data_IF_857039816422
#
_entry.id   IF_857039816422
#
_cell.length_a   1.000
_cell.length_b   1.000
_cell.length_c   1.000
_cell.angle_alpha   90.00
_cell.angle_beta   90.00
_cell.angle_gamma   90.00
#
_symmetry.space_group_name_H-M   'P 1'
#
loop_
_entity.id
_entity.type
_entity.pdbx_description
1 polymer ?
#
# COMPACT_ATOMS: atom_id res chain seq x y z
N UNK A 1 23.05 -9.85 1.61
CA UNK A 1 21.28 -9.52 2.22
C UNK A 1 21.41 -8.09 2.85
N UNK A 2 21.84 -7.39 3.42
CA UNK A 2 21.96 -6.40 3.50
C UNK A 2 22.64 -5.40 2.53
N UNK A 3 23.64 -6.16 2.29
CA UNK A 3 24.15 -5.20 0.72
C UNK A 3 23.61 -5.23 -0.58
N UNK A 4 22.93 -6.14 -0.36
CA UNK A 4 21.92 -6.92 -1.79
C UNK A 4 20.90 -5.85 -1.60
N UNK A 5 20.17 -5.72 -1.00
CA UNK A 5 18.91 -5.14 -0.20
C UNK A 5 19.60 -3.02 -0.55
N UNK A 6 20.76 -3.04 -0.27
CA UNK A 6 21.34 -1.07 -0.11
C UNK A 6 21.29 -1.27 -1.84
N UNK A 7 22.15 -2.43 -2.45
CA UNK A 7 22.46 -1.70 -3.64
C UNK A 7 21.13 -2.25 -5.09
N UNK A 8 20.19 -3.14 -4.40
CA UNK A 8 18.46 -3.12 -5.32
C UNK A 8 17.87 -2.01 -4.81
N UNK A 9 18.25 -1.01 -3.94
CA UNK A 9 18.05 0.05 -3.92
C UNK A 9 18.38 0.94 -4.18
N UNK A 10 19.85 1.43 -4.00
CA UNK A 10 20.04 2.52 -4.96
C UNK A 10 20.11 2.33 -6.15
N UNK A 11 20.08 1.23 -6.68
CA UNK A 11 19.75 1.09 -8.51
C UNK A 11 18.44 1.74 -8.91
N UNK A 12 17.82 1.75 -7.57
CA UNK A 12 16.03 2.91 -8.34
C UNK A 12 16.46 3.97 -7.99
N UNK A 13 16.32 5.29 -8.78
CA UNK A 13 15.78 6.28 -9.08
C UNK A 13 14.43 6.93 -7.97
N UNK A 14 14.46 6.50 -6.93
CA UNK A 14 13.73 6.84 -6.26
C UNK A 14 13.97 8.14 -5.68
N UNK A 15 12.63 9.28 -5.64
CA UNK A 15 13.19 10.62 -4.76
C UNK A 15 13.20 10.12 -3.08
N UNK A 16 14.38 9.81 -3.18
CA UNK A 16 14.81 9.84 -1.48
C UNK A 16 13.68 11.08 -0.48
N UNK A 17 12.52 10.41 0.21
CA UNK A 17 11.67 11.29 1.10
C UNK A 17 12.36 11.35 2.29
N UNK A 18 14.21 11.75 1.97
CA UNK A 18 14.74 11.69 3.83
C UNK A 18 15.83 13.17 3.44
N UNK A 19 15.37 13.69 4.04
CA UNK A 19 16.46 15.46 4.28
C UNK A 19 17.72 14.63 4.91
N UNK A 20 18.81 15.37 4.04
CA UNK A 20 20.04 16.01 5.33
C UNK A 20 19.75 15.65 6.39
N UNK A 21 20.12 14.17 7.60
CA UNK A 21 20.20 14.20 8.77
C UNK A 21 19.36 12.91 9.15
N UNK A 22 18.53 12.36 8.09
CA UNK A 22 17.65 11.01 8.24
C UNK A 22 19.21 10.02 8.47
N UNK A 23 18.50 9.29 9.74
CA UNK A 23 19.72 8.23 10.05
C UNK A 23 19.69 7.00 9.13
N UNK A 24 20.11 5.73 9.49
CA UNK A 24 20.60 4.80 8.74
C UNK A 24 19.23 3.95 8.91
N UNK A 25 18.45 3.64 10.45
CA UNK A 25 17.57 3.08 11.12
C UNK A 25 16.55 3.70 10.03
N UNK A 26 16.14 4.73 9.87
CA UNK A 26 14.97 5.03 9.48
C UNK A 26 15.21 4.65 7.79
N UNK A 27 16.40 4.84 7.26
CA UNK A 27 17.02 4.36 6.13
C UNK A 27 16.58 2.98 5.63
N UNK A 28 16.54 2.06 6.70
CA UNK A 28 16.47 0.98 6.48
C UNK A 28 15.35 0.15 7.07
N UNK A 29 14.57 0.78 7.35
CA UNK A 29 13.08 0.63 7.58
C UNK A 29 12.34 0.70 6.57
N UNK A 30 12.69 2.12 6.10
CA UNK A 30 11.86 2.55 4.40
C UNK A 30 12.48 1.06 3.30
N UNK A 31 13.63 0.78 3.02
CA UNK A 31 14.14 0.05 2.20
C UNK A 31 12.80 -1.49 2.49
N UNK A 32 13.40 -1.96 4.18
CA UNK A 32 12.68 -3.06 4.28
C UNK A 32 11.28 -2.95 3.78
N UNK A 33 10.62 -1.73 4.23
CA UNK A 33 9.14 -1.96 3.86
C UNK A 33 8.74 -1.89 2.34
N UNK A 34 9.39 -1.27 1.55
CA UNK A 34 9.50 -1.55 0.01
C UNK A 34 9.95 -2.49 -0.79
N UNK A 35 10.82 -3.36 -0.15
CA UNK A 35 11.15 -5.02 -0.54
C UNK A 35 9.70 -5.68 -0.01
N UNK A 36 9.35 -4.89 1.08
CA UNK A 36 8.18 -6.21 1.39
C UNK A 36 7.11 -5.75 1.06
N UNK A 37 6.61 -4.70 0.47
CA UNK A 37 5.34 -4.40 -0.79
C UNK A 37 5.76 -5.00 -2.25
N UNK A 38 6.86 -4.81 -2.78
CA UNK A 38 7.44 -5.98 -3.43
C UNK A 38 6.70 -7.07 -3.85
N UNK A 39 7.27 -8.06 -2.33
CA UNK A 39 6.96 -9.11 -2.38
C UNK A 39 5.16 -9.26 -2.39
N UNK A 40 4.95 -8.36 -1.97
CA UNK A 40 3.23 -8.78 -1.87
C UNK A 40 2.98 -8.83 -3.03
N UNK A 41 2.89 -7.33 -3.91
CA UNK A 41 2.66 -7.27 -5.68
C UNK A 41 2.82 -8.87 -5.79
N UNK A 42 4.15 -9.07 -5.96
CA UNK A 42 4.58 -10.39 -6.59
C UNK A 42 3.94 -11.67 -5.84
N UNK A 43 3.34 -11.71 -5.04
CA UNK A 43 2.85 -13.06 -4.50
C UNK A 43 0.66 -12.80 -5.39
N UNK A 44 0.22 -11.82 -5.55
CA UNK A 44 -0.92 -11.68 -6.35
C UNK A 44 -1.04 -11.98 -7.59
N UNK A 45 -2.18 -12.44 -7.59
CA UNK A 45 -1.98 -12.92 -9.37
C UNK A 45 -2.04 -11.83 -10.33
N UNK A 46 -2.01 -10.72 -9.98
CA UNK A 46 -2.24 -9.17 -10.86
C UNK A 46 -0.73 -9.07 -10.89
N UNK A 47 0.18 -9.45 -10.08
CA UNK A 47 1.76 -9.18 -10.58
C UNK A 47 2.54 -10.47 -10.82
N UNK A 48 1.80 -11.95 -10.55
CA UNK A 48 3.07 -12.86 -10.99
C UNK A 48 3.48 -12.77 -12.28
N UNK A 49 4.98 -12.82 -12.09
CA UNK A 49 5.71 -13.16 -13.33
C UNK A 49 5.61 -12.09 -14.14
N UNK A 50 5.72 -10.69 -13.60
CA UNK A 50 6.35 -9.26 -13.54
C UNK A 50 7.92 -9.04 -13.16
N UNK A 51 8.37 -9.13 -14.54
CA UNK A 51 10.13 -8.53 -14.48
C UNK A 51 10.28 -7.88 -13.31
N UNK A 52 11.53 -7.73 -12.82
CA UNK A 52 11.83 -6.80 -11.80
C UNK A 52 11.89 -5.20 -12.44
N UNK A 53 12.33 -5.04 -13.59
CA UNK A 53 12.00 -3.45 -14.10
C UNK A 53 10.67 -2.96 -14.36
N UNK A 54 10.16 -3.98 -14.38
CA UNK A 54 8.60 -3.33 -14.82
C UNK A 54 7.83 -2.98 -13.09
N UNK A 55 8.93 -4.23 -12.32
CA UNK A 55 8.48 -3.84 -11.26
C UNK A 55 8.81 -2.76 -10.24
N UNK A 56 10.13 -1.91 -10.95
CA UNK A 56 10.70 -1.24 -10.34
C UNK A 56 9.99 0.09 -10.68
N UNK A 57 10.01 0.30 -12.10
CA UNK A 57 8.79 1.28 -12.73
C UNK A 57 7.85 1.73 -12.20
N UNK A 58 6.68 0.54 -12.07
CA UNK A 58 5.57 0.35 -11.24
C UNK A 58 5.78 1.19 -9.44
N UNK A 59 6.52 0.85 -9.05
CA UNK A 59 6.52 1.05 -7.92
C UNK A 59 7.07 2.71 -7.28
N UNK A 60 7.90 3.01 -8.45
CA UNK A 60 8.83 4.49 -8.76
C UNK A 60 8.04 5.52 -8.79
N UNK A 61 6.14 5.02 -8.66
CA UNK A 61 5.02 6.10 -8.85
C UNK A 61 4.24 5.81 -7.93
N UNK A 62 4.92 4.98 -6.55
CA UNK A 62 4.36 5.24 -5.03
C UNK A 62 4.95 5.97 -4.24
N UNK A 63 4.00 6.87 -3.45
CA UNK A 63 4.41 7.79 -2.43
C UNK A 63 4.18 7.32 -1.03
N UNK A 64 4.76 7.29 -0.01
CA UNK A 64 4.47 7.42 1.74
C UNK A 64 3.26 8.00 1.91
N UNK A 65 2.42 7.42 2.71
CA UNK A 65 1.67 8.22 3.38
C UNK A 65 1.09 7.27 4.69
N UNK A 66 0.94 8.21 5.57
CA UNK A 66 0.68 7.91 6.57
C UNK A 66 -0.82 8.33 7.04
N UNK A 67 -1.42 7.39 7.59
CA UNK A 67 -2.89 7.50 7.67
C UNK A 67 -3.53 7.04 9.00
N UNK A 68 -3.60 8.20 9.90
CA UNK A 68 -4.00 8.22 11.13
C UNK A 68 -5.21 7.10 11.60
N UNK A 69 -5.61 6.37 12.85
CA UNK A 69 -6.08 5.52 12.75
C UNK A 69 -7.73 6.88 13.13
N UNK A 70 -8.75 5.77 12.20
CA UNK A 70 -10.10 6.01 12.16
C UNK A 70 -10.23 7.17 10.86
N UNK A 71 -9.19 6.85 9.72
CA UNK A 71 -9.31 7.47 9.12
C UNK A 71 -10.67 7.07 8.29
N UNK A 72 -11.16 7.49 6.85
CA UNK A 72 -11.92 6.39 6.74
C UNK A 72 -11.95 7.21 4.92
N UNK A 73 -11.54 6.21 4.38
CA UNK A 73 -11.40 5.79 2.70
C UNK A 73 -12.53 5.48 2.03
N UNK A 74 -13.05 6.21 0.77
CA UNK A 74 -14.25 5.69 0.00
C UNK A 74 -13.27 5.76 -1.35
N UNK A 75 -14.16 5.09 -1.99
CA UNK A 75 -13.63 4.47 -3.00
C UNK A 75 -13.97 5.45 -4.54
N UNK A 76 -14.71 6.47 -4.06
CA UNK A 76 -14.98 7.75 -5.04
C UNK A 76 -13.20 8.65 -4.83
N UNK A 77 -12.21 7.65 -4.01
CA UNK A 77 -11.54 8.57 -3.98
C UNK A 77 -10.04 7.91 -4.57
N UNK A 78 -9.98 6.60 -5.00
CA UNK A 78 -9.07 5.54 -5.23
C UNK A 78 -9.42 5.23 -6.40
N UNK A 79 -10.02 5.48 -7.62
CA UNK A 79 -10.44 5.33 -8.72
C UNK A 79 -8.62 5.43 -9.49
N UNK A 80 -7.90 5.95 -9.26
CA UNK A 80 -6.75 6.96 -9.83
C UNK A 80 -5.64 6.06 -9.56
N UNK A 81 -6.17 5.39 -7.67
CA UNK A 81 -4.78 5.25 -6.92
C UNK A 81 -5.18 3.76 -5.97
N UNK A 82 -4.31 3.03 -5.78
CA UNK A 82 -4.60 1.85 -4.88
C UNK A 82 -3.50 1.95 -3.96
N UNK A 83 -3.81 1.28 -2.89
CA UNK A 83 -2.48 1.25 -1.26
C UNK A 83 -1.93 -0.12 -1.30
N UNK A 84 -0.78 -0.32 -0.77
CA UNK A 84 -0.01 -1.18 -0.28
C UNK A 84 0.21 -0.68 1.31
N UNK A 85 -0.32 -1.90 1.96
CA UNK A 85 -0.51 -1.62 3.94
C UNK A 85 1.07 -2.00 3.80
N UNK A 86 2.11 -1.04 4.31
CA UNK A 86 3.50 -1.34 4.87
C UNK A 86 3.29 -1.83 6.55
N UNK A 87 2.60 -0.91 6.97
CA UNK A 87 2.25 -0.89 8.97
C UNK A 87 0.86 -0.75 9.12
N UNK A 88 0.32 -1.10 10.14
CA UNK A 88 -0.89 -1.22 10.77
C UNK A 88 -2.25 -2.04 9.70
N UNK A 89 -3.55 -2.44 9.99
CA UNK A 89 -4.61 -2.26 9.84
C UNK A 89 -5.86 -1.47 9.20
N UNK A 90 -6.31 -2.32 8.26
CA UNK A 90 -7.34 -1.37 7.25
C UNK A 90 -8.08 -2.46 7.89
N UNK A 91 -9.74 -2.15 7.82
CA UNK A 91 -10.78 -2.63 7.70
C UNK A 91 -11.77 -2.40 6.71
N UNK A 92 -12.18 -3.05 5.63
CA UNK A 92 -13.13 -2.99 4.54
C UNK A 92 -14.37 -3.88 5.00
N UNK A 93 -15.16 -2.63 4.71
CA UNK A 93 -17.01 -3.32 5.30
C UNK A 93 -18.03 -2.80 4.24
N UNK A 94 -19.38 -3.20 4.41
CA UNK A 94 -20.30 -3.01 3.65
C UNK A 94 -21.46 -2.50 4.60
N UNK A 95 -22.57 -1.53 4.57
CA UNK A 95 -23.53 -0.96 5.43
C UNK A 95 -24.84 -2.01 4.16
N UNK A 96 -25.34 -3.03 5.06
CA UNK A 96 -26.64 -3.53 4.60
C UNK A 96 -27.98 -2.22 4.30
N UNK A 97 -28.32 -1.87 3.34
CA UNK A 97 -28.73 -0.68 3.13
C UNK A 97 -30.55 -0.85 3.97
N UNK A 98 -30.74 -2.28 4.15
CA UNK A 98 -32.26 -2.49 4.46
C UNK A 98 -32.17 -2.24 5.80
N UNK A 99 -31.09 -3.06 6.68
CA UNK A 99 -31.12 -2.66 8.24
C UNK A 99 -29.86 -1.82 8.77
N UNK A 100 -29.51 -1.25 8.18
CA UNK A 100 -28.28 -0.61 8.49
C UNK A 100 -27.16 -0.68 9.33
N UNK A 101 -27.24 -2.57 9.13
CA UNK A 101 -26.00 -3.05 9.37
C UNK A 101 -24.92 -3.04 8.68
N UNK A 102 -22.98 -3.03 9.76
CA UNK A 102 -22.25 -3.01 8.95
C UNK A 102 -21.62 -4.57 9.22
N UNK A 103 -21.17 -5.16 8.24
CA UNK A 103 -20.23 -6.76 8.02
C UNK A 103 -18.89 -5.59 7.59
N UNK A 104 -17.74 -6.53 8.19
CA UNK A 104 -16.56 -6.60 7.86
C UNK A 104 -16.56 -7.69 6.52
N UNK A 105 -15.99 -7.25 5.50
CA UNK A 105 -15.33 -8.45 4.67
C UNK A 105 -14.13 -8.87 5.11
N UNK A 106 -13.66 -7.92 5.08
CA UNK A 106 -11.72 -7.64 5.42
C UNK A 106 -11.20 -7.14 6.39
N UNK A 107 -10.18 -7.41 7.20
CA UNK A 107 -9.25 -6.78 7.73
C UNK A 107 -8.10 -6.82 7.02
N UNK A 108 -7.40 -6.16 6.90
CA UNK A 108 -6.30 -5.91 6.07
C UNK A 108 -5.19 -5.53 7.05
N UNK A 109 -3.61 -6.35 6.62
CA UNK A 109 -2.84 -5.94 7.28
C UNK A 109 -1.64 -5.60 6.46
N UNK A 110 -0.09 -5.67 7.35
CA UNK A 110 0.58 -5.24 6.77
C UNK A 110 1.42 -6.54 5.20
N UNK A 111 1.05 -6.16 4.47
CA UNK A 111 1.65 -6.83 3.52
C UNK A 111 0.04 -7.13 2.41
N UNK A 112 -0.89 -6.61 2.57
CA UNK A 112 -2.28 -6.14 1.63
C UNK A 112 -2.10 -5.43 1.05
N UNK A 113 -2.75 -5.37 0.18
CA UNK A 113 -2.96 -4.05 -0.71
C UNK A 113 -4.59 -3.50 -0.70
N UNK A 114 -5.05 -2.70 -1.03
CA UNK A 114 -6.59 -2.13 -1.51
C UNK A 114 -6.94 -1.09 -2.42
N UNK A 115 -7.97 -1.50 -2.85
CA UNK A 115 -8.12 -0.55 -4.16
C UNK A 115 -7.79 -0.55 -5.51
N UNK A 116 -7.26 -1.94 -5.82
CA UNK A 116 -6.94 -2.57 -6.74
C UNK A 116 -8.17 -2.68 -7.71
N UNK A 117 -9.27 -2.75 -7.36
CA UNK A 117 -10.19 -3.35 -8.11
C UNK A 117 -10.77 -2.19 -8.67
N UNK A 118 -10.80 -0.93 -7.94
CA UNK A 118 -11.78 0.17 -8.14
C UNK A 118 -10.53 1.11 -9.10
N UNK A 119 -9.39 1.03 -9.20
CA UNK A 119 -8.50 1.10 -10.01
C UNK A 119 -8.80 0.88 -11.43
N UNK A 120 -8.93 -1.06 -11.08
CA UNK A 120 -8.86 -1.15 -12.81
C UNK A 120 -10.21 -1.05 -13.60
N UNK A 121 -11.25 -1.11 -12.64
CA UNK A 121 -12.41 -0.53 -13.62
C UNK A 121 -12.85 0.51 -13.63
N UNK A 122 -12.42 1.58 -12.78
CA UNK A 122 -13.02 2.78 -12.84
C UNK A 122 -13.83 3.31 -12.13
N UNK A 123 -14.62 2.30 -11.43
CA UNK A 123 -15.89 1.82 -10.86
C UNK A 123 -15.72 2.33 -8.96
N UNK A 124 -16.74 3.26 -8.34
CA UNK A 124 -16.96 3.27 -7.39
C UNK A 124 -17.46 2.10 -6.73
N UNK A 125 -17.04 1.35 -5.75
CA UNK A 125 -17.73 -0.04 -4.72
C UNK A 125 -18.50 0.19 -3.98
N UNK A 126 -19.28 0.22 -3.40
CA UNK A 126 -20.15 0.15 -1.85
C UNK A 126 -18.91 -0.75 -0.95
N UNK A 127 -18.37 -0.37 -0.71
CA UNK A 127 -16.78 -0.79 0.23
C UNK A 127 -16.64 1.15 1.59
N UNK A 128 -16.98 0.48 2.38
CA UNK A 128 -16.33 1.43 3.68
C UNK A 128 -14.85 0.87 4.52
N UNK A 129 -13.66 2.09 4.26
CA UNK A 129 -12.46 1.89 4.29
C UNK A 129 -11.84 1.98 5.38
N UNK A 130 -12.27 1.83 6.71
CA UNK A 130 -11.50 2.07 8.02
C UNK A 130 -10.13 1.55 8.36
N UNK A 131 -9.56 2.96 8.69
CA UNK A 131 -7.86 2.46 9.23
C UNK A 131 -8.10 2.14 10.75
N UNK A 132 -7.71 0.82 11.32
CA UNK A 132 -8.26 0.78 12.33
C UNK A 132 -6.99 0.91 13.31
N UNK A 133 -5.41 1.04 12.80
CA UNK A 133 -4.72 1.27 13.91
C UNK A 133 -3.76 2.21 12.46
N UNK A 134 -3.05 3.33 13.92
CA UNK A 134 -1.83 3.85 12.52
C UNK A 134 -1.25 3.34 11.96
N UNK A 135 -1.62 3.76 10.15
CA UNK A 135 -1.23 2.80 9.34
C UNK A 135 0.20 3.63 8.29
N UNK A 136 1.00 3.18 8.03
CA UNK A 136 1.87 3.45 6.88
C UNK A 136 1.63 2.71 5.78
N UNK A 137 1.72 3.47 4.52
CA UNK A 137 1.28 2.86 3.27
C UNK A 137 2.08 3.19 2.05
N UNK A 138 1.60 3.21 1.09
CA UNK A 138 2.31 3.54 -0.21
C UNK A 138 1.43 3.79 -0.95
N UNK A 139 1.04 4.80 -1.77
CA UNK A 139 0.21 5.40 -2.50
C UNK A 139 0.41 5.74 -4.01
#
# INVERSE_FOLDING_TARGET
MLLEALSFYYSFDYNFPFDFGTNLYEIFEWAYAVLKGIKVLQYTTLFNGTDKETMEELLSHFAPTTLPKKTLIYSSQTKTSFYIILKGRVKLSQINPETGREYIIFILEAGDAFDIISLLDGEEHEVIIEVIDDTISLL
#
